data_IF_313415829796
#
_entry.id   IF_313415829796
#
_cell.length_a   1.000
_cell.length_b   1.000
_cell.length_c   1.000
_cell.angle_alpha   90.00
_cell.angle_beta   90.00
_cell.angle_gamma   90.00
#
_symmetry.space_group_name_H-M   'P 1'
#
loop_
_entity.id
_entity.type
_entity.pdbx_description
1 polymer ?
#
# COMPACT_ATOMS: atom_id res chain seq x y z
N UNK A 1 0.63 20.29 19.54
CA UNK A 1 -0.28 19.19 19.58
C UNK A 1 0.05 17.88 19.90
N UNK A 2 0.30 16.97 18.69
CA UNK A 2 0.35 16.12 17.96
C UNK A 2 1.78 15.22 18.52
N UNK A 3 3.01 16.28 18.92
CA UNK A 3 4.42 15.82 19.04
C UNK A 3 4.64 16.06 20.38
N UNK A 4 3.72 16.48 21.45
CA UNK A 4 3.82 16.56 22.49
C UNK A 4 3.22 15.14 22.84
N UNK A 5 2.23 14.42 22.38
CA UNK A 5 1.82 13.31 22.91
C UNK A 5 2.72 12.15 22.22
N UNK A 6 3.82 12.34 21.63
CA UNK A 6 4.48 11.24 21.57
C UNK A 6 5.71 11.57 22.24
N UNK A 7 6.44 12.76 22.27
CA UNK A 7 7.31 12.82 23.58
C UNK A 7 6.58 12.23 24.99
N UNK A 8 5.41 12.10 25.39
CA UNK A 8 4.94 11.58 26.99
C UNK A 8 4.69 10.08 27.00
N UNK A 9 5.12 9.33 25.79
CA UNK A 9 4.97 8.03 25.26
C UNK A 9 6.43 7.04 25.82
N UNK A 10 7.77 7.99 25.39
CA UNK A 10 9.00 7.53 25.46
C UNK A 10 9.72 8.43 26.53
N UNK A 11 8.99 7.65 28.01
CA UNK A 11 9.40 7.79 29.34
C UNK A 11 11.09 8.31 29.31
N UNK A 12 11.57 8.90 30.43
CA UNK A 12 12.91 8.64 30.17
C UNK A 12 13.68 7.25 30.64
N UNK A 13 14.78 7.45 30.39
CA UNK A 13 15.64 5.51 30.91
C UNK A 13 15.93 5.70 32.89
N UNK A 14 15.29 4.85 33.46
CA UNK A 14 15.73 5.11 34.67
C UNK A 14 17.19 5.13 35.16
N UNK A 15 17.73 5.80 35.91
CA UNK A 15 18.80 6.03 36.05
C UNK A 15 18.53 4.97 37.72
N UNK A 16 19.23 3.99 38.02
CA UNK A 16 19.19 3.15 38.84
C UNK A 16 20.62 3.14 39.63
N UNK A 17 20.66 4.38 41.00
CA UNK A 17 21.93 4.04 41.74
C UNK A 17 21.71 3.64 43.16
N UNK A 18 22.82 2.75 42.65
CA UNK A 18 23.32 2.32 44.26
C UNK A 18 23.07 0.98 45.32
N UNK A 19 24.10 0.11 45.38
CA UNK A 19 24.34 -0.79 46.44
C UNK A 19 24.99 -1.91 46.12
N UNK A 20 26.63 -2.11 46.75
CA UNK A 20 27.15 -3.11 46.24
C UNK A 20 27.36 -4.26 47.32
N UNK A 21 27.77 -5.69 46.74
CA UNK A 21 27.78 -6.73 47.64
C UNK A 21 27.97 -8.33 46.98
N UNK A 22 29.38 -8.19 46.85
CA UNK A 22 30.37 -9.46 46.84
C UNK A 22 29.97 -10.44 45.48
N UNK A 23 31.06 -11.44 45.23
CA UNK A 23 31.46 -12.19 43.97
C UNK A 23 31.08 -13.92 44.61
N UNK A 24 30.56 -14.22 43.59
CA UNK A 24 30.92 -15.82 43.41
C UNK A 24 30.64 -16.28 41.97
N UNK A 25 31.27 -16.57 41.39
CA UNK A 25 31.65 -17.46 40.16
C UNK A 25 30.59 -17.74 39.32
N UNK A 26 30.77 -17.46 38.02
CA UNK A 26 29.10 -18.26 37.21
C UNK A 26 29.66 -17.97 35.41
N UNK A 27 30.65 -19.05 34.63
CA UNK A 27 31.11 -18.47 33.62
C UNK A 27 29.65 -18.64 32.44
N UNK A 28 29.01 -17.76 32.13
CA UNK A 28 28.46 -17.92 31.19
C UNK A 28 29.03 -16.77 29.85
N UNK A 29 29.02 -16.93 28.72
CA UNK A 29 29.62 -16.95 27.64
C UNK A 29 28.19 -15.23 27.13
N UNK A 30 27.99 -14.43 27.49
CA UNK A 30 27.59 -13.18 26.82
C UNK A 30 27.62 -12.94 25.47
N UNK A 31 26.15 -13.75 24.74
CA UNK A 31 25.69 -13.37 23.75
C UNK A 31 26.04 -11.29 23.98
N UNK A 32 26.70 -10.69 22.99
CA UNK A 32 27.22 -9.20 22.69
C UNK A 32 25.92 -8.92 21.64
N UNK A 33 24.64 -8.03 22.30
CA UNK A 33 23.45 -7.94 22.16
C UNK A 33 23.80 -6.62 21.14
N UNK A 34 24.16 -6.85 19.88
CA UNK A 34 24.36 -6.00 18.94
C UNK A 34 23.32 -5.11 19.07
N UNK A 35 23.65 -4.08 19.59
CA UNK A 35 22.56 -2.80 19.33
C UNK A 35 22.44 -1.71 17.83
N UNK A 36 22.43 -2.66 17.22
CA UNK A 36 21.94 -1.13 15.66
C UNK A 36 21.94 -0.20 16.07
N UNK A 37 23.27 0.45 15.56
CA UNK A 37 23.17 2.01 15.40
C UNK A 37 22.15 2.52 15.16
N UNK A 38 21.49 3.23 15.87
CA UNK A 38 20.06 3.55 15.53
C UNK A 38 19.94 4.57 14.25
N UNK A 39 19.98 4.16 13.02
CA UNK A 39 19.88 5.08 12.16
C UNK A 39 18.46 5.86 12.48
N UNK A 40 18.41 7.19 11.82
CA UNK A 40 16.82 7.78 12.43
C UNK A 40 16.16 7.05 11.16
N UNK A 41 15.03 6.29 11.70
CA UNK A 41 14.20 6.15 10.53
C UNK A 41 13.91 7.26 9.85
N UNK A 42 14.30 7.06 8.67
CA UNK A 42 13.74 8.09 7.52
C UNK A 42 12.12 8.41 7.03
N UNK A 43 11.18 7.66 7.53
CA UNK A 43 10.20 6.91 7.26
C UNK A 43 9.30 7.90 8.38
N UNK A 44 8.48 9.02 8.21
CA UNK A 44 7.71 10.08 8.87
C UNK A 44 6.28 9.49 8.32
N UNK A 45 5.82 8.79 8.62
CA UNK A 45 4.39 8.45 8.07
C UNK A 45 3.74 9.79 7.43
N UNK A 46 3.50 10.94 8.41
CA UNK A 46 2.64 12.34 8.33
C UNK A 46 3.06 12.63 7.16
N UNK A 47 4.95 13.07 7.61
CA UNK A 47 5.45 13.40 6.39
C UNK A 47 5.26 12.96 4.79
N UNK A 48 4.97 11.57 4.82
CA UNK A 48 4.98 10.72 3.77
C UNK A 48 3.64 10.66 2.97
N UNK A 49 2.42 10.87 4.07
CA UNK A 49 1.17 10.99 3.14
C UNK A 49 0.36 12.37 3.09
N UNK A 50 1.43 13.36 3.81
CA UNK A 50 1.22 14.83 3.36
C UNK A 50 1.95 15.21 1.96
N UNK A 51 2.58 14.40 1.69
CA UNK A 51 3.40 14.83 -0.01
C UNK A 51 2.56 13.95 -0.82
N UNK A 52 2.06 12.98 -0.51
CA UNK A 52 0.30 12.47 -1.31
C UNK A 52 -0.99 13.26 -1.00
N UNK A 53 -1.00 14.68 -0.81
CA UNK A 53 -1.94 15.19 -0.80
C UNK A 53 -3.16 14.69 0.40
N UNK A 54 -2.59 13.96 1.27
CA UNK A 54 -3.39 13.33 2.22
C UNK A 54 -3.72 14.03 3.66
N UNK A 55 -2.60 14.87 3.73
CA UNK A 55 -2.98 16.23 5.03
C UNK A 55 -3.33 17.24 4.18
N UNK A 56 -3.98 17.66 4.45
CA UNK A 56 -3.87 19.54 4.33
C UNK A 56 -2.74 20.01 4.79
N UNK A 57 -2.39 21.28 3.59
CA UNK A 57 -1.40 21.82 4.25
C UNK A 57 -1.31 23.54 4.69
N UNK A 58 -2.08 22.52 5.99
CA UNK A 58 -2.01 23.52 7.13
C UNK A 58 -0.90 23.34 8.10
N UNK A 59 0.21 22.26 8.36
CA UNK A 59 1.50 21.84 9.15
C UNK A 59 2.36 21.41 8.21
N UNK A 60 2.71 22.31 7.61
CA UNK A 60 4.15 21.63 6.92
C UNK A 60 5.00 22.36 7.85
N UNK A 61 5.81 21.81 8.54
CA UNK A 61 7.26 22.47 9.14
C UNK A 61 7.95 23.66 8.00
N UNK A 62 8.63 24.73 8.36
CA UNK A 62 9.25 25.13 7.33
C UNK A 62 10.27 24.20 7.20
N UNK A 63 11.23 23.95 6.42
CA UNK A 63 11.97 23.40 5.45
C UNK A 63 13.40 24.09 6.28
N UNK A 64 13.53 23.59 7.86
CA UNK A 64 14.82 24.31 7.97
C UNK A 64 15.78 24.82 7.19
N UNK A 65 16.51 25.56 7.21
CA UNK A 65 17.34 26.07 6.54
C UNK A 65 18.38 25.59 6.90
N UNK A 66 19.41 25.17 5.95
CA UNK A 66 21.13 24.90 6.24
C UNK A 66 21.25 25.74 5.93
N UNK A 67 21.75 27.06 7.27
CA UNK A 67 22.48 27.94 7.05
C UNK A 67 24.03 27.21 7.32
N UNK A 68 24.56 27.41 6.26
CA UNK A 68 26.28 27.54 6.05
C UNK A 68 26.88 29.10 6.30
N UNK A 69 26.71 29.31 7.38
CA UNK A 69 28.04 30.60 7.66
C UNK A 69 29.41 30.16 7.05
N UNK A 70 29.20 30.41 6.18
CA UNK A 70 30.93 31.32 5.61
C UNK A 70 30.81 32.68 4.59
N UNK A 71 30.80 33.77 4.93
CA UNK A 71 30.53 35.14 4.37
C UNK A 71 31.86 35.48 3.12
N UNK A 72 31.65 35.98 2.34
CA UNK A 72 32.61 37.16 1.80
C UNK A 72 31.94 37.83 0.77
N UNK A 73 31.99 39.44 1.18
CA UNK A 73 31.00 40.28 0.37
C UNK A 73 31.54 40.58 -1.00
N UNK A 74 30.66 41.12 -1.88
CA UNK A 74 30.96 42.18 -3.08
C UNK A 74 29.92 42.30 -3.61
N UNK A 75 29.40 44.19 -4.04
CA UNK A 75 29.19 44.36 -4.14
C UNK A 75 28.78 44.91 -5.95
N UNK A 76 27.66 44.74 -6.52
CA UNK A 76 27.12 45.68 -8.08
C UNK A 76 25.71 45.59 -8.28
N UNK A 77 25.12 46.52 -8.71
CA UNK A 77 24.03 46.94 -9.12
C UNK A 77 23.73 46.56 -10.80
N UNK A 78 22.50 46.44 -11.12
CA UNK A 78 21.98 46.65 -12.32
C UNK A 78 21.00 45.43 -13.16
N UNK A 79 19.71 45.85 -12.90
CA UNK A 79 18.64 45.75 -14.23
C UNK A 79 17.86 44.25 -14.24
N UNK A 80 16.61 45.26 -14.61
CA UNK A 80 15.33 44.29 -15.15
C UNK A 80 14.36 43.41 -14.69
N UNK A 81 13.33 43.04 -14.37
CA UNK A 81 12.89 42.06 -14.14
C UNK A 81 11.84 41.33 -15.37
N UNK A 82 12.83 40.09 -15.54
CA UNK A 82 12.03 39.44 -17.01
C UNK A 82 11.32 38.02 -15.63
N UNK A 83 10.30 38.03 -16.01
CA UNK A 83 9.40 36.32 -16.29
C UNK A 83 9.24 35.39 -15.17
N UNK A 84 9.56 35.90 -14.02
CA UNK A 84 9.42 34.18 -12.89
C UNK A 84 8.06 34.40 -12.05
N UNK A 85 6.75 35.02 -12.32
CA UNK A 85 6.14 35.28 -11.81
C UNK A 85 4.46 34.98 -12.23
N UNK A 86 4.35 33.81 -12.66
CA UNK A 86 3.25 33.00 -13.34
C UNK A 86 3.20 31.85 -13.29
N UNK A 87 3.35 30.84 -12.21
CA UNK A 87 2.57 29.89 -11.91
C UNK A 87 2.12 29.46 -10.61
N UNK A 88 2.03 30.21 -9.69
CA UNK A 88 1.24 30.00 -8.32
C UNK A 88 0.30 29.11 -8.53
N UNK A 89 0.60 27.99 -8.59
CA UNK A 89 -0.77 27.01 -8.99
C UNK A 89 -1.59 27.09 -8.14
N UNK A 90 -2.51 27.50 -8.60
CA UNK A 90 -3.89 27.81 -7.73
C UNK A 90 -4.14 26.40 -7.15
N UNK A 91 -3.63 25.95 -5.76
CA UNK A 91 -4.27 24.44 -4.88
C UNK A 91 -5.87 24.47 -5.09
N UNK A 92 -6.42 24.06 -5.80
CA UNK A 92 -8.18 23.63 -4.83
C UNK A 92 -7.15 22.75 -4.42
N UNK A 93 -7.45 22.80 -3.18
CA UNK A 93 -7.82 21.94 -1.77
C UNK A 93 -9.22 21.28 -1.89
N UNK A 94 -9.70 20.26 -2.62
CA UNK A 94 -10.73 19.76 -2.19
C UNK A 94 -9.96 18.55 -1.30
N UNK A 95 -10.80 18.30 -0.16
CA UNK A 95 -10.21 17.70 0.80
C UNK A 95 -10.01 16.58 0.53
N UNK A 96 -8.83 16.21 1.15
CA UNK A 96 -8.86 14.62 1.46
C UNK A 96 -9.56 13.50 1.43
N UNK A 97 -9.85 12.34 0.55
CA UNK A 97 -10.97 11.56 0.99
C UNK A 97 -10.48 10.68 1.92
N UNK A 98 -8.99 10.60 2.75
CA UNK A 98 -8.19 10.19 3.11
C UNK A 98 -8.27 10.64 4.36
N UNK A 99 -7.71 9.89 6.03
CA UNK A 99 -7.45 10.75 7.08
C UNK A 99 -6.42 10.11 7.65
N UNK A 100 -5.62 10.23 8.72
CA UNK A 100 -4.91 9.66 9.54
C UNK A 100 -5.51 8.89 10.53
N UNK A 101 -5.54 7.87 11.09
CA UNK A 101 -5.70 7.35 12.21
C UNK A 101 -4.75 7.10 13.54
N UNK A 102 -4.58 8.13 14.08
CA UNK A 102 -3.73 8.35 14.82
C UNK A 102 -3.84 7.68 16.62
N UNK A 103 -5.11 7.05 16.78
CA UNK A 103 -5.09 6.66 17.87
C UNK A 103 -5.34 5.11 18.25
N UNK A 104 -6.15 4.63 16.85
CA UNK A 104 -6.33 3.20 17.01
C UNK A 104 -5.19 2.32 17.34
N UNK A 105 -3.92 2.87 16.64
CA UNK A 105 -2.67 1.75 17.01
C UNK A 105 -1.26 2.38 17.17
N UNK A 106 -1.34 3.58 18.26
CA UNK A 106 -0.77 4.40 18.50
C UNK A 106 0.06 3.37 19.83
N UNK A 107 -0.11 2.65 20.60
CA UNK A 107 0.46 1.82 21.07
C UNK A 107 1.11 0.44 20.42
N UNK A 108 0.71 0.03 19.59
CA UNK A 108 0.58 -0.95 18.80
C UNK A 108 -0.71 -2.03 19.22
N UNK A 109 -1.09 -2.00 19.90
CA UNK A 109 -2.31 -2.77 20.69
C UNK A 109 -3.81 -3.46 19.68
N UNK A 110 -3.65 -2.52 18.35
CA UNK A 110 -4.77 -3.18 17.51
C UNK A 110 -3.86 -4.04 16.35
N UNK A 111 -2.87 -4.02 16.18
CA UNK A 111 -1.36 -4.45 14.91
C UNK A 111 0.07 -4.59 15.24
N UNK A 112 0.70 -5.22 15.96
CA UNK A 112 1.96 -4.87 16.36
C UNK A 112 2.85 -5.07 15.42
N UNK A 113 2.10 -5.64 14.29
CA UNK A 113 3.13 -5.58 12.90
C UNK A 113 2.67 -4.33 11.81
N UNK A 114 1.76 -3.59 12.34
CA UNK A 114 1.72 -2.50 11.79
C UNK A 114 2.68 -1.32 12.06
N UNK A 115 2.70 -0.11 11.56
CA UNK A 115 3.05 1.26 12.13
C UNK A 115 1.90 1.71 13.50
N UNK A 116 2.07 2.38 13.87
CA UNK A 116 1.71 3.18 15.17
C UNK A 116 0.87 4.03 14.47
N UNK A 117 0.59 5.17 13.27
CA UNK A 117 -0.29 5.62 12.52
C UNK A 117 -0.51 4.97 11.59
N UNK A 118 -1.86 4.94 11.30
CA UNK A 118 -2.92 4.11 9.87
C UNK A 118 -3.14 5.29 9.08
N UNK A 119 -3.69 4.64 7.94
CA UNK A 119 -4.42 5.64 7.11
C UNK A 119 -5.55 5.31 6.51
N UNK A 120 -7.05 5.65 6.71
CA UNK A 120 -7.97 5.30 6.63
C UNK A 120 -9.52 6.03 5.71
N UNK A 121 -10.72 6.00 5.95
CA UNK A 121 -11.25 7.03 5.10
C UNK A 121 -11.60 8.21 5.94
N UNK A 122 -12.04 9.24 5.17
CA UNK A 122 -12.30 10.17 6.69
C UNK A 122 -13.79 10.20 6.59
N UNK A 123 -14.45 9.56 6.80
CA UNK A 123 -15.51 9.17 7.35
C UNK A 123 -15.26 8.36 8.47
N UNK A 124 -14.13 8.32 9.04
CA UNK A 124 -13.73 7.25 10.07
C UNK A 124 -12.68 8.09 11.12
N UNK A 125 -13.32 8.62 12.07
CA UNK A 125 -12.26 9.55 13.11
C UNK A 125 -12.02 8.13 14.57
N UNK A 126 -11.13 7.87 14.30
CA UNK A 126 -10.31 7.00 15.54
C UNK A 126 -10.67 7.75 16.82
N UNK A 127 -10.72 8.92 16.97
CA UNK A 127 -10.19 9.80 18.01
C UNK A 127 -12.03 9.66 18.84
N UNK A 128 -12.84 9.40 18.03
CA UNK A 128 -14.35 8.75 18.58
C UNK A 128 -14.61 7.49 19.14
N UNK A 129 -15.46 7.43 20.01
CA UNK A 129 -15.49 5.97 20.43
C UNK A 129 -16.12 5.25 19.20
N UNK A 130 -17.34 5.47 18.54
CA UNK A 130 -17.59 4.67 17.51
C UNK A 130 -16.44 4.27 16.33
N UNK A 131 -15.73 5.12 15.83
CA UNK A 131 -14.95 5.39 14.93
C UNK A 131 -13.81 4.28 15.43
N UNK A 132 -13.22 4.22 17.06
CA UNK A 132 -11.83 3.29 17.66
C UNK A 132 -13.08 1.83 17.44
N UNK A 133 -13.77 1.74 17.84
CA UNK A 133 -14.77 0.41 17.39
C UNK A 133 -15.20 -0.01 16.94
N UNK A 134 -15.66 0.92 15.31
CA UNK A 134 -14.96 0.77 13.99
C UNK A 134 -13.81 -0.18 13.72
N UNK A 135 -13.03 0.79 13.57
CA UNK A 135 -11.71 -0.24 13.49
C UNK A 135 -11.25 -1.44 14.30
N UNK A 136 -11.56 -1.59 15.35
CA UNK A 136 -11.11 -2.19 16.09
C UNK A 136 -11.87 -3.55 15.84
N UNK A 137 -13.34 -3.53 15.08
CA UNK A 137 -14.32 -4.79 14.98
C UNK A 137 -13.50 -5.38 13.33
N UNK A 138 -13.06 -4.28 12.67
CA UNK A 138 -12.42 -3.95 11.28
C UNK A 138 -11.12 -5.33 11.45
N UNK A 139 -9.95 -4.89 12.20
CA UNK A 139 -9.14 -5.58 12.61
C UNK A 139 -9.52 -7.31 13.40
N UNK A 140 -10.25 -7.35 13.98
CA UNK A 140 -10.35 -7.92 14.99
C UNK A 140 -10.92 -9.07 13.67
N UNK A 141 -11.46 -8.86 12.61
CA UNK A 141 -12.04 -9.54 11.42
C UNK A 141 -10.74 -9.73 10.09
N UNK A 142 -9.99 -9.40 10.38
CA UNK A 142 -8.81 -9.25 9.35
C UNK A 142 -7.29 -10.14 10.33
N UNK A 143 -6.76 -11.07 9.80
CA UNK A 143 -5.84 -12.17 10.24
C UNK A 143 -4.71 -11.54 10.94
N UNK A 144 -4.22 -11.19 12.21
CA UNK A 144 -3.38 -10.82 13.16
C UNK A 144 -3.44 -9.43 13.07
N UNK A 145 -4.84 -8.84 13.09
CA UNK A 145 -4.91 -7.52 13.37
C UNK A 145 -4.87 -6.36 12.11
N UNK A 146 -4.49 -7.16 10.91
CA UNK A 146 -3.62 -6.31 9.67
C UNK A 146 -4.89 -5.76 9.17
N UNK A 147 -5.34 -4.59 9.36
CA UNK A 147 -6.82 -4.24 8.62
C UNK A 147 -6.58 -3.81 7.31
N UNK A 148 -7.44 -3.30 6.84
CA UNK A 148 -7.20 -2.16 4.82
C UNK A 148 -6.90 -0.61 5.82
N UNK A 149 -5.46 -0.61 5.06
CA UNK A 149 -4.97 0.63 5.58
C UNK A 149 -4.47 1.49 4.04
N UNK A 150 -4.79 2.58 3.92
CA UNK A 150 -3.95 3.27 2.92
C UNK A 150 -2.80 2.84 2.31
N UNK A 151 -1.80 2.84 1.58
CA UNK A 151 -0.54 2.68 1.00
C UNK A 151 0.30 3.54 -0.01
N UNK A 152 -0.76 4.11 -0.78
CA UNK A 152 -0.51 4.88 -1.30
C UNK A 152 -1.63 6.42 -2.20
N UNK A 153 -2.32 6.98 -2.19
CA UNK A 153 -2.86 8.11 -2.82
C UNK A 153 -2.28 8.63 -4.27
N UNK A 154 -3.48 8.76 -4.99
CA UNK A 154 -3.52 9.73 -5.99
C UNK A 154 -3.77 11.42 -5.11
N UNK A 155 -3.19 12.73 -5.52
CA UNK A 155 -3.50 13.76 -4.67
C UNK A 155 -4.67 14.83 -5.70
N UNK A 156 -5.20 13.82 -6.82
CA UNK A 156 -6.27 15.27 -7.81
C UNK A 156 -8.06 13.89 -7.60
N UNK A 157 -7.96 12.81 -7.44
CA UNK A 157 -9.34 12.05 -7.54
C UNK A 157 -9.71 10.98 -6.63
N UNK A 158 -9.20 10.65 -5.58
CA UNK A 158 -9.20 9.48 -4.81
C UNK A 158 -9.16 8.33 -5.14
N UNK A 159 -8.08 8.08 -6.65
CA UNK A 159 -7.71 6.80 -6.74
C UNK A 159 -6.76 6.39 -5.69
N UNK A 160 -6.55 4.97 -4.97
CA UNK A 160 -5.57 4.97 -4.05
C UNK A 160 -5.56 3.18 -4.37
N UNK A 161 -4.15 3.14 -3.52
CA UNK A 161 -4.06 1.36 -3.44
C UNK A 161 -3.77 1.31 -1.69
N UNK A 162 -4.26 0.16 -1.47
CA UNK A 162 -4.58 -0.48 0.11
C UNK A 162 -4.10 -1.59 0.30
N UNK A 163 -3.99 -2.10 1.53
CA UNK A 163 -3.57 -2.76 1.73
C UNK A 163 -4.00 -3.87 2.97
N UNK A 164 -3.72 -5.07 2.98
CA UNK A 164 -4.16 -5.68 4.35
C UNK A 164 -3.99 -7.25 4.42
N UNK A 165 -4.31 -7.80 5.72
CA UNK A 165 -4.55 -9.59 5.22
C UNK A 165 -5.67 -9.89 4.92
N UNK A 166 -5.63 -11.45 4.89
CA UNK A 166 -6.98 -11.80 4.45
C UNK A 166 -8.25 -11.73 5.60
N UNK A 167 -9.23 -11.75 5.43
CA UNK A 167 -10.69 -11.91 5.90
C UNK A 167 -10.87 -12.99 6.93
N UNK A 168 -11.55 -12.75 8.07
CA UNK A 168 -11.89 -14.54 9.06
C UNK A 168 -12.66 -14.61 8.41
N UNK A 169 -13.25 -15.21 7.45
CA UNK A 169 -14.59 -15.85 7.06
C UNK A 169 -14.70 -17.01 6.98
N UNK A 170 -13.75 -17.86 6.69
CA UNK A 170 -13.74 -19.38 7.49
C UNK A 170 -14.74 -20.20 6.27
N UNK A 171 -15.14 -21.55 6.70
CA UNK A 171 -15.67 -22.67 6.20
C UNK A 171 -17.90 -22.08 6.29
N UNK A 172 -17.50 -21.46 7.54
CA UNK A 172 -19.03 -21.12 7.75
C UNK A 172 -19.40 -19.83 7.04
N UNK A 173 -18.88 -19.27 6.30
CA UNK A 173 -18.99 -17.70 5.49
C UNK A 173 -19.09 -16.79 6.95
N UNK A 174 -18.17 -16.85 7.63
CA UNK A 174 -18.22 -15.57 8.37
C UNK A 174 -18.82 -14.39 8.06
N UNK A 175 -19.01 -13.53 8.57
CA UNK A 175 -19.08 -11.60 7.76
C UNK A 175 -18.72 -11.17 9.07
N UNK A 176 -18.63 -10.01 8.79
CA UNK A 176 -18.07 -8.98 9.53
C UNK A 176 -18.78 -7.16 9.23
N UNK A 177 -20.08 -6.97 9.29
CA UNK A 177 -21.00 -6.34 8.81
C UNK A 177 -19.74 -4.88 9.27
N UNK A 178 -18.80 -4.76 10.38
CA UNK A 178 -17.78 -3.39 10.34
C UNK A 178 -16.97 -3.44 9.11
N UNK A 179 -15.99 -4.70 9.04
CA UNK A 179 -15.21 -4.93 7.48
C UNK A 179 -15.70 -4.48 6.38
N UNK A 180 -17.24 -5.22 5.96
CA UNK A 180 -17.73 -4.30 5.06
C UNK A 180 -18.49 -2.77 5.20
N UNK A 181 -18.35 -2.57 6.17
CA UNK A 181 -18.62 -1.19 6.06
C UNK A 181 -17.77 -0.05 5.79
N UNK A 182 -16.38 -0.35 6.49
CA UNK A 182 -15.26 0.13 6.34
C UNK A 182 -14.76 -0.11 5.00
N UNK A 183 -14.64 -1.09 3.99
CA UNK A 183 -14.28 -1.20 2.55
C UNK A 183 -15.55 -0.78 1.80
N UNK A 184 -17.01 -0.49 1.92
CA UNK A 184 -17.88 0.31 1.69
C UNK A 184 -17.24 1.87 1.16
N UNK A 185 -16.98 2.86 2.84
CA UNK A 185 -16.85 3.60 2.70
C UNK A 185 -15.30 4.27 2.59
N UNK A 186 -14.72 3.45 1.76
CA UNK A 186 -13.18 3.61 1.24
C UNK A 186 -13.69 3.70 -0.45
N UNK A 187 -14.28 2.97 -1.21
CA UNK A 187 -15.42 3.17 -2.38
C UNK A 187 -15.94 4.52 -2.39
N UNK A 188 -17.13 4.43 -1.37
CA UNK A 188 -17.60 5.90 -1.32
C UNK A 188 -16.84 7.20 -1.19
N UNK A 189 -15.79 7.08 -0.31
CA UNK A 189 -14.96 8.29 -0.32
C UNK A 189 -13.96 8.55 -1.69
N UNK A 190 -13.32 7.91 -2.20
CA UNK A 190 -13.12 7.58 -3.46
C UNK A 190 -13.78 8.17 -4.63
N UNK A 191 -14.94 7.71 -4.66
CA UNK A 191 -15.87 8.10 -5.42
C UNK A 191 -16.68 9.67 -5.57
N UNK A 192 -16.57 10.09 -4.27
CA UNK A 192 -17.15 11.12 -3.99
C UNK A 192 -15.84 12.06 -4.42
N UNK A 193 -14.96 12.00 -3.95
CA UNK A 193 -13.48 13.33 -4.39
C UNK A 193 -13.13 12.73 -6.03
N UNK A 194 -13.55 11.75 -6.75
CA UNK A 194 -13.61 11.70 -8.33
C UNK A 194 -14.70 12.46 -8.93
N UNK A 195 -15.55 12.65 -8.34
CA UNK A 195 -16.84 13.33 -8.66
C UNK A 195 -16.61 14.74 -8.26
N UNK A 196 -15.99 15.41 -7.29
CA UNK A 196 -15.29 16.75 -7.32
C UNK A 196 -14.34 16.81 -8.31
N UNK A 197 -13.46 16.05 -8.01
CA UNK A 197 -12.81 16.60 -9.15
C UNK A 197 -13.02 16.58 -10.68
N UNK A 198 -14.38 16.27 -11.00
CA UNK A 198 -14.91 16.63 -12.18
C UNK A 198 -15.86 17.87 -12.28
N UNK A 199 -16.35 18.04 -11.42
CA UNK A 199 -17.24 19.09 -10.91
C UNK A 199 -16.40 20.55 -10.91
N UNK A 200 -14.65 20.48 -10.42
CA UNK A 200 -14.28 21.18 -10.19
C UNK A 200 -13.60 22.72 -11.44
N UNK A 201 -13.56 21.88 -12.55
CA UNK A 201 -12.54 22.12 -13.94
C UNK A 201 -13.39 22.54 -15.38
N UNK A 202 -13.55 24.10 -15.07
CA UNK A 202 -14.11 24.56 -16.54
C UNK A 202 -13.25 23.70 -17.66
N UNK A 203 -13.89 23.29 -18.36
CA UNK A 203 -13.94 23.21 -19.68
C UNK A 203 -11.97 22.78 -20.46
N UNK A 204 -11.39 22.35 -19.62
CA UNK A 204 -10.21 22.19 -19.86
C UNK A 204 -9.30 20.58 -19.78
N UNK A 205 -10.61 19.90 -20.38
CA UNK A 205 -10.28 18.77 -20.36
C UNK A 205 -9.57 18.37 -21.69
N UNK A 206 -8.23 18.11 -21.38
CA UNK A 206 -6.51 18.04 -21.91
C UNK A 206 -6.74 16.39 -22.36
N UNK A 207 -7.43 15.83 -23.53
CA UNK A 207 -7.61 15.11 -24.09
C UNK A 207 -6.67 14.69 -24.99
N UNK A 208 -5.24 14.17 -23.99
CA UNK A 208 -4.36 13.86 -24.03
C UNK A 208 -4.36 11.91 -24.38
N UNK A 209 -4.69 11.58 -25.35
CA UNK A 209 -4.62 10.11 -25.58
C UNK A 209 -4.05 9.49 -24.04
N UNK A 210 -4.45 9.04 -23.55
CA UNK A 210 -3.63 8.19 -21.98
C UNK A 210 -2.84 7.05 -23.03
N UNK A 211 -1.81 7.06 -22.80
CA UNK A 211 -1.09 6.11 -23.64
C UNK A 211 -1.91 4.07 -23.08
N UNK A 212 -2.67 4.17 -23.92
CA UNK A 212 -3.08 2.43 -23.54
C UNK A 212 -1.67 1.60 -23.90
N UNK A 213 -1.63 0.75 -23.09
CA UNK A 213 -0.49 -0.10 -23.17
C UNK A 213 -0.67 -0.77 -24.46
N UNK A 214 0.64 -1.34 -25.65
CA UNK A 214 -0.10 -2.57 -26.21
C UNK A 214 -0.83 -3.45 -25.84
N UNK A 215 -1.37 -4.35 -27.00
CA UNK A 215 -1.81 -5.79 -26.56
C UNK A 215 -0.90 -6.69 -26.68
N UNK A 216 0.16 -6.26 -27.59
CA UNK A 216 1.41 -7.42 -26.78
C UNK A 216 1.99 -7.16 -25.89
N UNK A 217 2.17 -5.62 -25.27
CA UNK A 217 2.59 -5.95 -23.79
C UNK A 217 1.65 -6.38 -22.78
N UNK A 218 0.15 -5.90 -22.86
CA UNK A 218 -0.66 -6.73 -21.99
C UNK A 218 -0.49 -8.08 -22.03
N UNK A 219 -0.85 -9.08 -23.09
CA UNK A 219 -0.61 -10.42 -23.54
C UNK A 219 1.22 -10.67 -22.49
N UNK A 220 2.26 -10.13 -22.85
CA UNK A 220 3.00 -10.65 -22.12
C UNK A 220 3.08 -10.54 -21.08
N UNK A 221 2.77 -9.17 -19.91
CA UNK A 221 2.35 -9.21 -18.80
C UNK A 221 1.12 -10.28 -18.08
N UNK A 222 0.14 -10.53 -18.79
CA UNK A 222 -0.92 -11.70 -18.46
C UNK A 222 -0.31 -12.85 -18.78
N UNK A 223 0.84 -13.49 -19.77
CA UNK A 223 0.79 -15.01 -20.17
C UNK A 223 -0.22 -15.03 -21.20
N UNK A 224 -0.96 -13.98 -22.12
CA UNK A 224 -2.06 -14.20 -22.75
C UNK A 224 -3.62 -14.86 -21.88
N UNK A 225 -3.28 -14.42 -20.57
CA UNK A 225 -5.06 -14.66 -19.65
C UNK A 225 -5.64 -13.29 -20.20
N UNK A 226 -6.73 -13.73 -20.52
CA UNK A 226 -7.97 -12.78 -21.54
C UNK A 226 -7.83 -11.53 -21.01
N UNK A 227 -8.00 -10.65 -21.93
CA UNK A 227 -7.95 -9.80 -21.72
C UNK A 227 -9.15 -8.50 -21.22
N UNK A 228 -10.26 -9.54 -21.44
CA UNK A 228 -11.38 -9.01 -20.60
C UNK A 228 -11.12 -9.32 -18.93
N UNK A 229 -10.13 -9.67 -19.11
CA UNK A 229 -10.15 -9.18 -16.81
C UNK A 229 -9.49 -7.94 -16.82
N UNK A 230 -8.88 -7.80 -17.42
CA UNK A 230 -7.81 -6.17 -17.27
C UNK A 230 -9.22 -5.11 -18.02
N UNK A 231 -9.17 -5.46 -19.07
CA UNK A 231 -10.19 -4.30 -19.57
C UNK A 231 -11.59 -4.10 -18.97
N UNK A 232 -12.21 -5.66 -18.86
CA UNK A 232 -13.60 -5.49 -18.47
C UNK A 232 -14.63 -3.88 -17.68
N UNK A 233 -13.71 -3.27 -16.58
CA UNK A 233 -14.07 -2.28 -16.12
C UNK A 233 -15.17 -1.20 -17.48
N UNK A 234 -13.84 -1.25 -18.27
CA UNK A 234 -14.10 -0.19 -19.27
C UNK A 234 -15.43 -0.47 -20.02
N UNK A 235 -15.21 -1.94 -20.96
CA UNK A 235 -16.96 -2.14 -21.37
C UNK A 235 -17.52 -3.07 -20.62
N UNK A 236 -17.90 -3.10 -19.62
CA UNK A 236 -19.02 -3.14 -18.85
C UNK A 236 -19.36 -1.25 -18.45
N UNK A 237 -18.85 -0.79 -18.05
CA UNK A 237 -19.13 0.65 -17.95
C UNK A 237 -19.67 1.22 -19.44
N UNK A 238 -19.11 0.72 -20.44
CA UNK A 238 -19.92 0.79 -22.06
C UNK A 238 -21.28 0.60 -21.74
N UNK A 239 -21.01 -0.53 -21.64
CA UNK A 239 -22.53 -1.26 -21.61
C UNK A 239 -23.87 -0.39 -20.58
N UNK A 240 -23.29 -0.24 -19.25
CA UNK A 240 -24.26 0.52 -18.71
C UNK A 240 -24.49 1.90 -19.16
N UNK A 241 -23.37 2.61 -19.76
CA UNK A 241 -23.75 3.67 -20.17
C UNK A 241 -24.56 3.97 -21.67
N UNK A 242 -24.85 2.68 -22.33
CA UNK A 242 -25.56 2.99 -23.59
C UNK A 242 -26.85 2.33 -23.52
N UNK A 243 -27.17 2.26 -22.04
CA UNK A 243 -28.38 1.49 -21.68
C UNK A 243 -28.98 2.84 -20.49
N UNK A 244 -29.24 3.83 -20.65
CA UNK A 244 -29.69 5.34 -19.71
C UNK A 244 -29.91 6.13 -21.03
N UNK A 245 -30.84 5.86 -22.17
CA UNK A 245 -32.09 6.87 -22.25
C UNK A 245 -33.17 6.31 -21.64
N UNK A 246 -33.53 7.33 -21.09
CA UNK A 246 -34.87 7.79 -20.28
C UNK A 246 -34.98 8.70 -19.05
N UNK A 247 -35.15 9.92 -19.30
CA UNK A 247 -36.01 10.71 -18.34
C UNK A 247 -34.84 11.43 -17.54
N UNK A 248 -34.84 12.86 -17.75
CA UNK A 248 -35.51 13.64 -16.90
C UNK A 248 -35.57 14.04 -15.51
N UNK A 249 -35.08 15.34 -14.82
CA UNK A 249 -35.81 16.24 -13.82
C UNK A 249 -35.93 16.12 -12.28
N UNK A 250 -34.82 17.12 -11.83
CA UNK A 250 -35.72 17.41 -9.92
C UNK A 250 -34.46 17.65 -9.09
N UNK A 251 -34.19 19.00 -8.98
CA UNK A 251 -33.53 19.65 -7.50
C UNK A 251 -33.49 18.75 -6.42
N UNK A 252 -32.47 18.16 -6.27
CA UNK A 252 -32.43 17.02 -4.60
C UNK A 252 -31.06 16.94 -4.48
N UNK A 253 -30.73 17.09 -3.25
CA UNK A 253 -29.36 16.85 -2.65
C UNK A 253 -28.85 15.76 -3.12
N UNK A 254 -27.92 15.04 -3.38
CA UNK A 254 -27.31 14.17 -4.47
C UNK A 254 -26.79 12.90 -3.66
N UNK A 255 -27.40 12.32 -3.50
CA UNK A 255 -27.38 10.75 -2.31
C UNK A 255 -27.24 10.20 -4.05
N UNK A 256 -26.14 10.10 -4.97
CA UNK A 256 -26.49 9.08 -5.78
C UNK A 256 -26.02 8.19 -5.74
N UNK A 257 -27.44 7.20 -6.23
CA UNK A 257 -27.63 5.92 -5.67
C UNK A 257 -26.18 4.74 -6.93
N UNK A 258 -25.39 4.65 -6.42
CA UNK A 258 -24.14 3.82 -7.15
C UNK A 258 -24.82 2.36 -8.01
N UNK A 259 -25.82 2.01 -7.73
CA UNK A 259 -26.38 0.99 -8.38
C UNK A 259 -25.85 0.61 -10.10
N UNK A 260 -25.27 -0.62 -9.58
CA UNK A 260 -24.61 -1.09 -10.78
C UNK A 260 -22.77 -1.02 -11.33
N UNK A 261 -22.27 0.33 -10.55
CA UNK A 261 -20.81 0.83 -10.45
C UNK A 261 -20.29 0.18 -9.39
N UNK A 262 -18.69 -0.47 -9.73
CA UNK A 262 -17.75 -0.89 -9.17
C UNK A 262 -17.15 0.51 -8.45
N UNK A 263 -17.21 0.42 -7.22
CA UNK A 263 -16.29 1.46 -6.15
C UNK A 263 -15.08 0.92 -5.71
N UNK A 264 -15.14 -0.40 -5.63
CA UNK A 264 -13.75 -0.95 -5.30
C UNK A 264 -13.15 -2.07 -5.76
N UNK A 265 -11.91 -2.25 -5.88
CA UNK A 265 -11.46 -3.19 -6.49
C UNK A 265 -10.48 -4.28 -5.88
N UNK A 266 -11.10 -5.26 -5.46
CA UNK A 266 -9.95 -6.35 -4.48
C UNK A 266 -9.07 -7.32 -5.17
N UNK A 267 -8.05 -7.67 -4.81
CA UNK A 267 -7.07 -8.41 -5.15
C UNK A 267 -6.42 -9.42 -4.37
N UNK A 268 -7.23 -10.25 -4.31
CA UNK A 268 -6.35 -11.55 -3.27
C UNK A 268 -4.84 -11.99 -4.28
N UNK A 269 -3.97 -11.59 -3.92
CA UNK A 269 -3.01 -12.38 -4.76
C UNK A 269 -2.12 -13.36 -4.43
N UNK A 270 -2.94 -14.57 -3.73
CA UNK A 270 -2.91 -16.08 -4.21
C UNK A 270 -3.73 -16.36 -5.52
N UNK A 271 -2.95 -17.86 -5.59
CA UNK A 271 -3.74 -18.49 -6.59
C UNK A 271 -5.14 -19.24 -5.89
N UNK A 272 -6.13 -18.85 -6.28
CA UNK A 272 -7.69 -19.02 -5.43
C UNK A 272 -7.19 -20.86 -4.75
N UNK A 273 -7.10 -21.33 -4.85
CA UNK A 273 -6.43 -23.28 -4.89
C UNK A 273 -6.30 -22.70 -3.35
N UNK A 274 -5.29 -21.96 -3.01
CA UNK A 274 -4.43 -21.39 -2.04
C UNK A 274 -5.67 -20.74 -0.97
N UNK A 275 -6.51 -19.39 -1.39
CA UNK A 275 -7.48 -18.84 -1.12
C UNK A 275 -8.78 -19.86 -0.08
N UNK A 276 -9.10 -20.63 -1.10
CA UNK A 276 -10.07 -21.67 -0.81
C UNK A 276 -9.33 -22.51 0.41
N UNK A 277 -8.37 -22.72 0.36
CA UNK A 277 -7.49 -23.79 1.53
C UNK A 277 -7.34 -22.99 2.58
N UNK A 278 -7.01 -21.80 2.73
CA UNK A 278 -7.23 -21.06 3.98
C UNK A 278 -8.47 -20.89 4.86
N UNK A 279 -9.43 -21.09 3.41
CA UNK A 279 -10.61 -21.01 4.51
C UNK A 279 -11.27 -21.89 5.45
N UNK A 280 -10.38 -23.32 5.36
CA UNK A 280 -10.48 -24.79 6.27
C UNK A 280 -9.79 -24.35 7.51
N UNK A 281 -8.70 -23.08 7.56
CA UNK A 281 -7.85 -22.63 8.70
C UNK A 281 -9.04 -21.49 9.38
N UNK A 282 -10.34 -21.45 9.16
CA UNK A 282 -10.88 -20.08 9.44
C UNK A 282 -10.87 -18.60 9.04
N UNK A 283 -10.12 -18.72 7.93
CA UNK A 283 -9.98 -17.54 7.48
C UNK A 283 -10.60 -17.51 5.68
N UNK A 284 -9.84 -17.02 4.51
CA UNK A 284 -10.80 -17.40 3.25
C UNK A 284 -10.49 -15.56 2.62
N UNK A 285 -11.09 -15.44 1.56
CA UNK A 285 -11.29 -14.29 1.04
C UNK A 285 -12.96 -13.40 1.16
N UNK A 286 -12.68 -12.14 0.73
CA UNK A 286 -14.62 -11.48 0.22
C UNK A 286 -15.34 -11.86 -0.42
N UNK A 287 -16.74 -12.30 0.03
CA UNK A 287 -18.06 -12.59 -1.07
C UNK A 287 -18.37 -11.75 -1.63
N UNK A 288 -18.40 -11.14 -2.69
CA UNK A 288 -18.87 -9.61 -3.41
C UNK A 288 -20.73 -9.70 -3.44
N UNK A 289 -20.90 -10.60 -2.91
CA UNK A 289 -22.55 -10.37 -3.08
C UNK A 289 -22.86 -9.48 -0.98
N UNK A 290 -21.81 -9.88 -0.11
CA UNK A 290 -21.90 -8.78 0.60
C UNK A 290 -20.79 -7.66 0.85
N UNK A 291 -20.26 -7.56 -0.25
CA UNK A 291 -19.06 -5.97 0.00
C UNK A 291 -19.67 -5.74 -1.48
N UNK A 292 -20.53 -5.23 -1.41
CA UNK A 292 -21.39 -4.28 -2.52
C UNK A 292 -20.33 -3.63 -3.18
N UNK A 293 -20.77 -2.99 -4.50
CA UNK A 293 -20.25 -2.03 -5.20
C UNK A 293 -18.43 -2.52 -5.13
N UNK A 294 -18.14 -4.14 -4.79
CA UNK A 294 -16.84 -4.67 -5.17
C UNK A 294 -16.59 -5.64 -6.09
N UNK A 295 -15.50 -5.57 -6.71
CA UNK A 295 -15.12 -6.76 -7.41
C UNK A 295 -14.09 -7.76 -6.87
N UNK A 296 -13.41 -9.07 -7.28
CA UNK A 296 -12.83 -9.62 -6.52
C UNK A 296 -11.75 -10.39 -7.14
N UNK A 297 -10.37 -10.62 -7.81
CA UNK A 297 -9.74 -11.25 -8.56
C UNK A 297 -8.46 -11.90 -7.95
N UNK A 298 -7.90 -12.96 -8.67
CA UNK A 298 -6.81 -13.48 -7.97
C UNK A 298 -5.89 -13.48 -8.48
N UNK A 299 -4.66 -13.10 -8.09
CA UNK A 299 -3.48 -13.02 -8.92
C UNK A 299 -2.63 -14.23 -9.21
N UNK A 300 -2.59 -14.88 -8.48
CA UNK A 300 -1.79 -16.82 -8.50
C UNK A 300 -0.39 -16.58 -8.22
N UNK A 301 -0.08 -15.82 -7.22
CA UNK A 301 0.90 -15.91 -6.77
C UNK A 301 1.61 -16.33 -5.68
N UNK A 302 2.79 -17.27 -6.32
CA UNK A 302 2.99 -18.43 -5.34
C UNK A 302 3.44 -18.03 -3.55
N UNK A 303 3.26 -19.05 -2.65
CA UNK A 303 3.66 -18.74 -1.45
C UNK A 303 5.08 -18.40 -1.29
N UNK A 304 5.83 -18.41 -0.14
CA UNK A 304 7.00 -18.59 0.49
C UNK A 304 8.30 -19.52 0.32
N UNK A 305 7.22 -20.97 -0.10
CA UNK A 305 7.82 -22.12 -0.30
C UNK A 305 8.29 -22.24 -1.95
N UNK A 306 6.80 -21.81 -2.45
CA UNK A 306 7.31 -21.81 -3.99
C UNK A 306 8.06 -20.95 -4.78
N UNK A 307 8.52 -20.18 -3.97
CA UNK A 307 9.28 -18.74 -4.43
C UNK A 307 11.03 -19.03 -3.76
N UNK A 308 11.16 -19.89 -2.68
CA UNK A 308 12.28 -20.30 -2.52
C UNK A 308 12.78 -21.63 -3.23
N UNK A 309 11.93 -22.33 -3.23
CA UNK A 309 12.15 -23.67 -3.87
C UNK A 309 12.76 -22.89 -5.34
N UNK A 310 12.05 -22.03 -6.37
CA UNK A 310 12.24 -21.36 -7.66
C UNK A 310 13.47 -21.29 -7.68
N UNK A 311 13.61 -20.22 -6.64
CA UNK A 311 14.98 -19.53 -6.67
C UNK A 311 16.20 -20.66 -6.37
N UNK A 312 16.28 -21.51 -5.58
CA UNK A 312 17.10 -22.63 -5.43
C UNK A 312 17.30 -23.15 -6.46
N UNK A 313 16.42 -23.54 -7.35
CA UNK A 313 16.40 -24.44 -8.70
C UNK A 313 17.43 -23.43 -9.77
N UNK A 314 16.75 -22.16 -9.31
CA UNK A 314 17.31 -21.46 -10.82
C UNK A 314 19.00 -20.97 -10.31
N UNK A 315 19.16 -20.93 -8.95
CA UNK A 315 20.62 -20.52 -8.64
C UNK A 315 21.62 -21.92 -9.04
N UNK A 316 20.86 -23.24 -8.71
CA UNK A 316 21.91 -24.35 -8.64
C UNK A 316 21.83 -24.42 -10.55
N UNK A 317 21.02 -23.82 -10.92
CA UNK A 317 21.40 -24.34 -12.81
C UNK A 317 22.27 -22.79 -13.03
N UNK A 318 22.20 -21.76 -12.67
CA UNK A 318 23.17 -20.82 -12.97
C UNK A 318 24.61 -20.90 -11.95
N UNK A 319 25.21 -21.86 -11.47
CA UNK A 319 26.12 -22.20 -10.82
C UNK A 319 26.78 -23.49 -10.89
N UNK A 320 25.60 -24.10 -12.26
CA UNK A 320 26.01 -25.09 -12.36
C UNK A 320 27.51 -25.16 -13.81
N UNK A 321 28.80 -25.66 -13.70
CA UNK A 321 28.97 -25.22 -14.69
C UNK A 321 29.67 -26.24 -16.33
N UNK A 322 28.91 -27.18 -15.77
CA UNK A 322 28.47 -28.39 -16.81
C UNK A 322 26.56 -28.41 -17.06
N UNK A 323 26.79 -26.92 -17.17
CA UNK A 323 25.42 -26.68 -17.73
C UNK A 323 25.25 -26.88 -19.39
N UNK A 324 24.11 -27.48 -19.96
CA UNK A 324 23.90 -27.87 -21.60
C UNK A 324 23.09 -26.52 -21.94
N UNK A 325 23.91 -25.51 -22.70
CA UNK A 325 23.19 -24.36 -23.51
C UNK A 325 22.13 -24.47 -24.14
N UNK A 326 22.01 -25.69 -25.40
CA UNK A 326 21.33 -25.90 -25.71
C UNK A 326 20.00 -26.67 -25.25
N UNK A 327 20.10 -26.80 -23.46
CA UNK A 327 18.66 -27.16 -23.04
C UNK A 327 18.51 -26.06 -21.58
N UNK A 328 18.88 -24.76 -22.09
CA UNK A 328 19.38 -23.30 -21.53
C UNK A 328 17.54 -23.06 -21.03
N UNK A 329 16.90 -23.40 -22.29
CA UNK A 329 15.67 -22.26 -22.29
C UNK A 329 14.74 -23.03 -21.46
N UNK A 330 14.39 -24.78 -21.61
CA UNK A 330 13.54 -25.47 -20.51
C UNK A 330 13.79 -25.58 -20.10
N UNK A 331 15.23 -25.62 -19.49
CA UNK A 331 15.97 -25.73 -17.90
C UNK A 331 16.01 -24.51 -16.85
N UNK A 332 15.82 -23.26 -17.90
CA UNK A 332 15.12 -22.05 -17.12
C UNK A 332 13.55 -21.99 -16.47
N UNK A 333 12.94 -22.20 -17.36
CA UNK A 333 11.45 -22.41 -17.30
C UNK A 333 11.30 -23.20 -16.43
N UNK A 334 11.86 -24.45 -15.94
CA UNK A 334 11.54 -25.55 -15.27
C UNK A 334 12.00 -24.77 -13.86
N UNK A 335 12.72 -24.29 -13.85
CA UNK A 335 12.84 -23.58 -12.34
C UNK A 335 11.69 -22.42 -11.84
N UNK A 336 10.87 -22.63 -12.67
CA UNK A 336 9.68 -21.28 -12.51
C UNK A 336 9.77 -20.11 -11.67
N UNK A 337 11.16 -19.73 -11.79
CA UNK A 337 11.76 -18.19 -11.59
C UNK A 337 10.96 -17.44 -12.09
N UNK A 338 11.47 -17.11 -13.24
CA UNK A 338 10.84 -16.00 -14.37
C UNK A 338 9.06 -15.86 -14.20
N UNK A 339 8.75 -16.97 -14.20
CA UNK A 339 6.89 -17.34 -13.67
C UNK A 339 6.47 -16.72 -12.70
N UNK A 340 7.60 -16.71 -11.28
CA UNK A 340 7.04 -16.07 -10.17
C UNK A 340 7.27 -14.61 -10.43
N UNK A 341 8.39 -14.11 -11.32
CA UNK A 341 8.48 -12.70 -11.53
C UNK A 341 7.71 -12.10 -12.27
N UNK A 342 7.13 -12.42 -13.59
CA UNK A 342 5.87 -12.38 -14.61
C UNK A 342 4.84 -11.70 -13.62
N UNK A 343 4.38 -12.87 -12.62
CA UNK A 343 3.02 -12.89 -11.65
C UNK A 343 2.81 -11.80 -10.94
N UNK A 344 4.04 -11.24 -10.37
CA UNK A 344 4.31 -10.32 -9.17
C UNK A 344 3.93 -9.01 -10.30
N UNK A 345 4.83 -8.97 -11.47
CA UNK A 345 4.68 -7.98 -12.50
C UNK A 345 3.33 -7.61 -13.16
N UNK A 346 2.82 -8.98 -13.62
CA UNK A 346 1.36 -8.47 -13.67
C UNK A 346 0.27 -7.93 -12.83
N UNK A 347 0.49 -8.61 -11.59
CA UNK A 347 -0.45 -8.26 -10.40
C UNK A 347 -0.14 -6.68 -10.12
N UNK A 348 1.24 -6.01 -10.08
CA UNK A 348 1.77 -4.75 -9.95
C UNK A 348 0.99 -3.96 -11.23
N UNK A 349 0.98 -4.51 -12.43
CA UNK A 349 0.32 -3.19 -13.29
C UNK A 349 -0.90 -3.48 -13.83
N UNK A 350 -1.85 -4.64 -12.91
CA UNK A 350 -3.44 -4.77 -13.12
C UNK A 350 -3.83 -3.92 -11.85
N UNK A 351 -3.04 -4.02 -10.46
CA UNK A 351 -3.08 -2.89 -9.43
C UNK A 351 -2.61 -1.58 -9.86
N UNK A 352 -1.88 -0.79 -10.41
CA UNK A 352 -1.88 0.55 -11.40
C UNK A 352 -2.95 0.96 -12.25
N UNK A 353 -3.68 -0.17 -12.70
CA UNK A 353 -4.30 -0.24 -14.42
C UNK A 353 -5.63 0.01 -13.38
N UNK A 354 -5.86 -0.35 -12.59
CA UNK A 354 -7.37 -0.02 -11.85
C UNK A 354 -7.44 1.42 -10.92
N UNK A 355 -6.17 1.16 -10.64
CA UNK A 355 -5.73 3.71 -9.88
C UNK A 355 -5.50 4.19 -10.78
N UNK A 356 -4.91 3.96 -11.90
CA UNK A 356 -4.37 4.84 -12.98
C UNK A 356 -5.51 5.02 -14.04
N UNK A 357 -6.33 4.41 -14.31
CA UNK A 357 -7.29 4.45 -15.69
C UNK A 357 -8.39 4.49 -15.09
N UNK A 358 -8.79 3.48 -14.76
CA UNK A 358 -10.69 3.08 -13.32
C UNK A 358 -10.90 4.16 -12.29
N UNK A 359 -9.47 4.89 -12.17
CA UNK A 359 -9.47 5.81 -10.97
C UNK A 359 -10.20 5.28 -9.89
N UNK A 360 -10.26 3.43 -9.17
CA UNK A 360 -10.67 3.28 -8.43
C UNK A 360 -9.58 3.02 -6.88
N UNK A 361 -9.91 3.01 -6.08
CA UNK A 361 -9.28 2.12 -4.79
C UNK A 361 -9.07 1.26 -5.28
N UNK A 362 -8.03 0.50 -4.87
CA UNK A 362 -7.82 -1.15 -4.92
C UNK A 362 -6.95 -1.51 -3.74
N UNK A 363 -7.61 -2.66 -3.13
CA UNK A 363 -7.39 -3.05 -1.85
C UNK A 363 -6.92 -4.42 -2.35
N UNK A 364 -5.42 -4.11 -2.18
CA UNK A 364 -4.16 -5.39 -1.98
C UNK A 364 -4.29 -6.33 -1.14
N UNK A 365 -4.33 -7.81 -0.95
CA UNK A 365 -4.22 -8.60 0.12
C UNK A 365 -3.91 -10.06 -0.37
N UNK A 366 -3.05 -11.01 1.08
CA UNK A 366 -2.70 -12.70 0.54
C UNK A 366 -3.18 -12.81 2.10
N UNK A 367 -2.51 -13.77 2.40
CA UNK A 367 -2.88 -14.85 3.52
C UNK A 367 -2.04 -13.31 4.68
N UNK A 368 -1.11 -13.13 5.19
CA UNK A 368 -1.27 -12.18 6.57
C UNK A 368 -0.90 -10.62 5.86
N UNK A 369 -0.50 -10.64 4.74
CA UNK A 369 -0.30 -8.94 4.28
C UNK A 369 0.78 -8.28 4.13
N UNK A 370 2.23 -9.15 3.97
CA UNK A 370 3.26 -8.45 4.55
C UNK A 370 4.34 -9.39 3.35
N UNK A 371 4.02 -10.53 2.43
CA UNK A 371 4.75 -10.61 1.73
C UNK A 371 4.54 -9.91 0.20
N UNK A 372 4.07 -10.99 -0.62
CA UNK A 372 2.95 -11.05 -1.81
C UNK A 372 2.31 -9.51 -1.95
N UNK A 373 2.19 -8.53 -0.83
CA UNK A 373 1.25 -7.38 -0.67
C UNK A 373 2.48 -6.51 -0.72
N UNK A 374 3.20 -6.53 -0.11
CA UNK A 374 4.59 -5.66 0.04
C UNK A 374 5.28 -5.63 -1.18
N UNK A 375 5.25 -6.71 -1.96
CA UNK A 375 6.06 -6.81 -3.32
C UNK A 375 5.00 -6.34 -4.64
N UNK A 376 3.98 -6.17 -4.33
CA UNK A 376 3.18 -5.61 -5.73
C UNK A 376 2.77 -4.47 -5.58
N UNK A 377 2.64 -3.97 -3.39
CA UNK A 377 1.94 -2.80 -3.67
C UNK A 377 3.85 -1.67 -3.94
N UNK A 378 4.59 -2.12 -3.32
CA UNK A 378 5.41 -1.25 -3.89
C UNK A 378 6.26 -1.02 -5.17
N UNK A 379 5.87 -2.17 -6.23
CA UNK A 379 6.11 -1.90 -7.25
C UNK A 379 5.02 -1.54 -8.26
N UNK A 380 3.66 -1.29 -7.74
CA UNK A 380 2.48 -0.67 -8.12
C UNK A 380 2.73 0.98 -7.66
N UNK A 381 3.17 1.17 -6.72
CA UNK A 381 3.68 2.40 -6.80
C UNK A 381 5.18 2.86 -7.30
N UNK A 382 5.72 2.30 -7.45
CA UNK A 382 7.26 2.67 -8.72
C UNK A 382 6.36 3.11 -10.25
N UNK A 383 5.51 2.41 -10.23
CA UNK A 383 4.77 2.73 -11.85
C UNK A 383 3.92 4.10 -11.57
N UNK A 384 3.17 4.07 -10.66
CA UNK A 384 2.29 5.42 -10.59
C UNK A 384 2.84 6.35 -9.72
N UNK A 385 4.21 6.66 -9.53
CA UNK A 385 4.52 7.94 -8.72
C UNK A 385 6.07 8.29 -8.89
N UNK A 386 6.71 9.10 -10.15
CA UNK A 386 8.31 9.39 -10.22
C UNK A 386 8.69 9.50 -9.15
N UNK A 387 8.65 10.15 -8.05
CA UNK A 387 9.14 9.80 -6.63
C UNK A 387 9.67 8.94 -6.27
N UNK A 388 8.77 7.61 -6.23
CA UNK A 388 9.68 6.49 -5.99
C UNK A 388 10.83 5.98 -6.95
N UNK A 389 11.09 6.51 -8.02
CA UNK A 389 11.98 6.21 -8.94
C UNK A 389 13.18 6.87 -8.48
N UNK A 390 13.43 7.81 -7.48
CA UNK A 390 14.47 8.55 -7.56
C UNK A 390 15.23 7.89 -5.99
N UNK A 391 16.42 8.11 -5.97
CA UNK A 391 16.95 7.46 -4.60
C UNK A 391 16.66 7.43 -3.20
N UNK A 392 16.13 8.84 -2.89
CA UNK A 392 15.18 9.12 -1.78
C UNK A 392 14.22 8.25 -1.70
N UNK A 393 13.14 8.79 -2.91
CA UNK A 393 11.41 8.02 -2.84
C UNK A 393 11.77 6.28 -2.80
N UNK A 394 12.58 5.69 -3.35
CA UNK A 394 13.18 4.51 -3.24
C UNK A 394 13.52 4.38 -2.12
N UNK A 395 14.30 4.55 -1.70
CA UNK A 395 14.69 4.13 -0.10
C UNK A 395 13.30 4.49 0.67
N UNK A 396 12.21 5.67 0.98
CA UNK A 396 11.16 5.97 1.24
C UNK A 396 10.12 4.73 1.72
N UNK A 397 10.16 4.07 -0.11
CA UNK A 397 9.28 3.09 -0.34
C UNK A 397 9.90 2.14 0.42
N UNK A 398 10.68 1.41 0.73
CA UNK A 398 11.50 0.19 1.45
C UNK A 398 11.19 0.05 2.90
N UNK A 399 11.62 1.36 3.41
CA UNK A 399 11.02 2.09 4.56
C UNK A 399 9.69 1.56 4.72
N UNK A 400 8.96 1.96 3.99
CA UNK A 400 7.27 2.21 4.27
C UNK A 400 6.85 1.06 4.24
N UNK A 401 6.82 0.24 2.62
CA UNK A 401 6.13 -0.92 2.46
C UNK A 401 6.82 -1.89 3.06
N UNK A 402 7.70 -2.16 3.25
CA UNK A 402 8.58 -3.23 3.69
C UNK A 402 8.93 -3.31 5.03
N UNK A 403 9.75 -2.25 5.75
CA UNK A 403 10.28 -2.22 6.81
C UNK A 403 8.46 -1.98 8.57
N UNK A 404 8.34 -1.14 8.12
CA UNK A 404 7.05 0.12 8.47
C UNK A 404 5.73 -0.75 8.65
N UNK A 405 5.64 -1.89 7.42
CA UNK A 405 4.45 -2.38 7.36
C UNK A 405 4.63 -4.03 7.37
N UNK A 406 5.59 -4.17 8.39
CA UNK A 406 6.05 -5.38 9.10
C UNK A 406 6.12 -6.68 8.01
N UNK A 407 7.35 -6.15 6.89
CA UNK A 407 8.10 -7.45 6.46
C UNK A 407 8.77 -8.16 7.24
N UNK A 408 8.73 -9.30 7.44
CA UNK A 408 9.04 -10.03 8.54
C UNK A 408 10.72 -10.35 8.18
N UNK A 409 11.79 -9.88 7.68
CA UNK A 409 13.22 -9.51 7.39
C UNK A 409 13.47 -10.48 8.16
N UNK A 410 14.06 -10.41 9.50
CA UNK A 410 14.83 -11.27 10.09
C UNK A 410 14.60 -12.75 10.06
N UNK A 411 13.09 -13.46 9.61
CA UNK A 411 12.34 -14.60 9.67
C UNK A 411 13.07 -15.13 8.40
N UNK A 412 13.06 -13.82 7.16
CA UNK A 412 13.36 -14.26 5.94
C UNK A 412 14.50 -13.97 5.46
N UNK A 413 15.56 -13.91 6.25
CA UNK A 413 16.89 -13.76 5.66
C UNK A 413 17.48 -14.61 6.79
N UNK A 414 17.25 -15.39 7.97
CA UNK A 414 17.42 -16.02 8.73
C UNK A 414 18.94 -15.52 9.59
N UNK A 415 18.52 -14.23 10.02
CA UNK A 415 19.63 -13.50 10.26
C UNK A 415 19.88 -13.73 11.72
N UNK A 416 21.05 -14.33 12.44
CA UNK A 416 21.29 -14.71 13.12
C UNK A 416 21.12 -15.92 14.11
N UNK A 417 20.07 -16.36 12.81
CA UNK A 417 19.99 -18.10 12.74
C UNK A 417 21.37 -18.54 12.60
N UNK A 418 22.12 -19.12 13.22
CA UNK A 418 23.50 -19.78 12.93
C UNK A 418 22.87 -21.08 11.91
N UNK A 419 23.80 -21.58 10.91
CA UNK A 419 23.36 -22.52 10.11
C UNK A 419 23.04 -23.60 10.88
N UNK A 420 21.90 -24.20 11.30
CA UNK A 420 22.04 -25.38 12.06
C UNK A 420 23.00 -26.47 11.81
N UNK A 421 23.77 -27.05 11.66
CA UNK A 421 24.98 -28.01 10.99
C UNK A 421 24.11 -29.11 10.84
N UNK A 422 24.64 -28.99 9.49
CA UNK A 422 24.95 -30.33 9.09
C UNK A 422 26.45 -31.00 8.93
#
# INVERSE_FOLDING_TARGET
GVRALVEKAEGPPSEGGGGGGAAAGGGGQAQQKVTSRATPRRYDALREYGRMGVLDHGHAPPAAAVDAATGAASTAAGSSPTAAAASANRVRSTPSPWSPLLHANAAYGLCPSYPSVLFGPTAVNDAHPDGLRLVRKVAAFRSEGRMPTLSWSSSIDGASLWRSSQPRVGLQGNRSAADERYLRLIGECAANAHAESMSGGGGGGGSGKRPIPSEAFLRMLTGGANDEDLMGPQRALRRIASSNNLLNGGTAVVAQSHHGRCLLKIMDLRPKSSAMANRTQGYGYENTTYYANSTLSFCGIGNIHAVRDAYQKMSALCLNPSSDDAKWSSSIEDTKWLSQVRQILSASWQATFHVRYNRLPVLLHCSHGWDRTSQVSALAQILLDPYYRTREGFSTLVEKEFMALGHPFHTRCGHGEGRGGD
#
